data_IF_960262788730
#
_entry.id   IF_960262788730
#
_cell.length_a   1.000
_cell.length_b   1.000
_cell.length_c   1.000
_cell.angle_alpha   90.00
_cell.angle_beta   90.00
_cell.angle_gamma   90.00
#
_symmetry.space_group_name_H-M   'P 1'
#
loop_
_entity.id
_entity.type
_entity.pdbx_description
1 polymer ?
#
# COMPACT_ATOMS: atom_id res chain seq x y z
N UNK A 1 -16.34 2.33 -13.13
CA UNK A 1 -16.34 1.84 -14.06
C UNK A 1 -17.01 2.98 -14.93
N UNK A 2 -17.58 3.84 -15.14
CA UNK A 2 -17.67 4.86 -16.45
C UNK A 2 -16.63 5.59 -16.51
N UNK A 3 -16.06 6.13 -15.41
CA UNK A 3 -14.66 6.69 -15.97
C UNK A 3 -13.72 6.17 -16.88
N UNK A 4 -13.31 4.64 -15.81
CA UNK A 4 -12.43 3.92 -16.66
C UNK A 4 -12.81 3.44 -18.43
N UNK A 5 -14.31 3.13 -18.56
CA UNK A 5 -14.78 2.52 -19.89
C UNK A 5 -14.59 3.64 -20.54
N UNK A 6 -15.21 5.26 -20.69
CA UNK A 6 -15.85 6.15 -21.24
C UNK A 6 -14.98 7.00 -21.27
N UNK A 7 -13.91 7.10 -20.53
CA UNK A 7 -13.13 8.68 -19.97
C UNK A 7 -11.93 8.26 -20.54
N UNK A 8 -11.00 7.08 -20.39
CA UNK A 8 -10.27 6.92 -20.53
C UNK A 8 -9.87 6.16 -21.53
N UNK A 9 -9.02 6.29 -22.47
CA UNK A 9 -8.92 5.32 -23.78
C UNK A 9 -7.65 4.60 -23.09
N UNK A 10 -8.30 3.38 -24.48
CA UNK A 10 -7.90 1.69 -24.12
C UNK A 10 -6.07 1.69 -24.30
N UNK A 11 -5.41 2.66 -24.63
CA UNK A 11 -4.43 2.32 -25.00
C UNK A 11 -3.41 2.72 -24.09
N UNK A 12 -4.01 3.19 -22.65
CA UNK A 12 -3.03 3.45 -21.78
C UNK A 12 -2.74 2.46 -20.67
N UNK A 13 -1.40 2.12 -21.15
CA UNK A 13 -0.96 0.73 -20.06
C UNK A 13 -1.04 1.47 -18.54
N UNK A 14 -2.03 1.82 -17.84
CA UNK A 14 -2.08 2.38 -16.49
C UNK A 14 -2.45 1.29 -15.85
N UNK A 15 -2.05 1.27 -14.23
CA UNK A 15 -2.37 0.20 -13.33
C UNK A 15 -3.41 0.90 -12.73
N UNK A 16 -4.74 0.00 -12.10
CA UNK A 16 -5.44 0.59 -11.36
C UNK A 16 -5.49 1.50 -10.62
N UNK A 17 -4.18 1.18 -9.61
CA UNK A 17 -4.07 2.45 -8.61
C UNK A 17 -4.09 3.62 -9.40
N UNK A 18 -3.15 3.87 -10.58
CA UNK A 18 -3.20 5.08 -10.86
C UNK A 18 -4.30 5.61 -11.64
N UNK A 19 -4.99 4.98 -12.24
CA UNK A 19 -6.94 5.51 -11.99
C UNK A 19 -7.51 5.74 -11.14
N UNK A 20 -7.35 4.88 -10.13
CA UNK A 20 -7.44 5.91 -8.64
C UNK A 20 -7.49 7.02 -8.58
N UNK A 21 -6.13 7.14 -8.26
CA UNK A 21 -5.60 8.50 -7.75
C UNK A 21 -5.96 9.58 -8.79
N UNK A 22 -6.21 9.32 -10.08
CA UNK A 22 -5.93 10.35 -11.33
C UNK A 22 -7.90 10.10 -11.08
N UNK A 23 -8.99 9.46 -10.63
CA UNK A 23 -10.08 9.59 -10.90
C UNK A 23 -10.45 10.57 -9.18
N UNK A 24 -9.69 10.36 -8.48
CA UNK A 24 -9.89 11.27 -7.03
C UNK A 24 -8.94 12.38 -7.69
N UNK A 25 -7.89 12.67 -8.05
CA UNK A 25 -7.76 14.45 -8.36
C UNK A 25 -8.33 15.11 -8.33
N UNK A 26 -9.34 14.24 -10.06
CA UNK A 26 -10.21 14.94 -10.66
C UNK A 26 -11.31 16.05 -9.90
N UNK A 27 -11.89 14.29 -8.87
CA UNK A 27 -13.01 14.95 -8.49
C UNK A 27 -12.87 16.24 -7.31
N UNK A 28 -11.23 15.83 -6.85
CA UNK A 28 -11.46 16.76 -5.68
C UNK A 28 -10.97 17.63 -6.12
N UNK A 29 -11.07 18.35 -7.62
CA UNK A 29 -10.67 19.85 -8.22
C UNK A 29 -9.00 20.16 -8.20
N UNK A 30 -7.75 19.34 -7.66
CA UNK A 30 -6.76 19.49 -7.36
C UNK A 30 -6.44 19.88 -8.63
N UNK A 31 -5.79 20.94 -8.46
CA UNK A 31 -4.97 22.40 -9.68
C UNK A 31 -3.75 20.65 -10.63
N UNK A 32 -3.34 20.15 -10.15
CA UNK A 32 -2.60 18.91 -10.35
C UNK A 32 -2.83 18.11 -11.69
N UNK A 33 -4.51 18.31 -11.38
CA UNK A 33 -5.05 17.63 -12.58
C UNK A 33 -6.31 18.41 -13.58
N UNK A 34 -5.94 18.55 -14.80
CA UNK A 34 -6.10 19.69 -15.75
C UNK A 34 -6.62 19.07 -17.21
N UNK A 35 -7.09 19.11 -17.84
CA UNK A 35 -7.24 18.93 -19.61
C UNK A 35 -6.41 20.06 -19.81
N UNK A 36 -4.89 19.77 -20.58
CA UNK A 36 -4.35 20.13 -21.06
C UNK A 36 -4.90 20.83 -22.68
N UNK A 37 -5.54 19.96 -23.14
CA UNK A 37 -5.82 19.81 -24.77
C UNK A 37 -7.30 18.97 -24.33
N UNK A 38 -7.87 18.65 -25.73
CA UNK A 38 -9.49 18.43 -25.25
C UNK A 38 -9.50 16.85 -25.29
N UNK A 39 -7.73 16.27 -25.41
CA UNK A 39 -8.51 14.61 -25.33
C UNK A 39 -7.37 14.45 -24.42
N UNK A 40 -6.50 15.05 -23.59
CA UNK A 40 -5.12 14.62 -22.87
C UNK A 40 -5.29 15.84 -21.70
N UNK A 41 -5.94 14.72 -20.70
CA UNK A 41 -5.75 15.10 -18.91
C UNK A 41 -3.95 15.25 -18.61
N UNK A 42 -3.91 16.11 -18.29
CA UNK A 42 -2.19 15.86 -17.44
C UNK A 42 -2.55 16.17 -15.80
N UNK A 43 -1.64 15.58 -15.54
CA UNK A 43 -1.91 15.00 -13.44
C UNK A 43 0.08 14.66 -13.39
N UNK A 44 0.32 15.81 -12.52
CA UNK A 44 1.75 15.88 -12.07
C UNK A 44 2.67 16.05 -13.08
N UNK A 45 3.50 15.25 -13.29
CA UNK A 45 4.49 15.75 -14.82
C UNK A 45 3.74 14.53 -15.71
N UNK A 46 2.39 13.83 -15.80
CA UNK A 46 2.35 12.91 -16.48
C UNK A 46 1.42 12.72 -17.12
N UNK A 47 0.89 12.57 -18.49
CA UNK A 47 -0.38 13.09 -19.21
C UNK A 47 -0.88 11.66 -19.83
N UNK A 48 -2.12 11.66 -19.76
CA UNK A 48 -3.20 10.41 -20.79
C UNK A 48 -4.01 11.00 -21.25
N UNK A 49 -4.41 10.11 -22.32
CA UNK A 49 -5.09 10.44 -23.23
C UNK A 49 -6.41 9.77 -23.24
N UNK A 50 -7.30 10.78 -23.06
CA UNK A 50 -8.81 10.86 -22.65
C UNK A 50 -9.94 11.17 -24.13
N UNK A 51 -11.37 10.81 -23.63
CA UNK A 51 -12.20 11.55 -24.17
C UNK A 51 -12.37 12.40 -23.67
N UNK A 52 -12.12 14.06 -23.76
CA UNK A 52 -12.50 15.19 -23.43
C UNK A 52 -13.92 15.56 -23.04
N UNK A 53 -14.92 15.17 -24.02
CA UNK A 53 -16.14 14.85 -24.29
C UNK A 53 -16.92 14.12 -23.10
N UNK A 54 -16.41 12.75 -23.16
CA UNK A 54 -17.29 12.56 -21.72
C UNK A 54 -16.57 12.42 -20.54
N UNK A 55 -15.01 13.32 -20.41
CA UNK A 55 -14.55 13.89 -19.09
C UNK A 55 -15.53 14.59 -19.01
N UNK A 56 -15.61 15.93 -19.70
CA UNK A 56 -16.66 17.20 -19.23
C UNK A 56 -18.45 16.44 -18.82
N UNK A 57 -18.37 15.54 -19.54
CA UNK A 57 -20.22 14.91 -19.52
C UNK A 57 -19.67 14.54 -17.83
N UNK A 58 -18.65 13.58 -17.97
CA UNK A 58 -18.72 12.80 -16.05
C UNK A 58 -18.41 13.90 -15.00
N UNK A 59 -17.63 14.97 -15.30
CA UNK A 59 -17.48 16.16 -14.36
C UNK A 59 -18.81 16.94 -14.02
N UNK A 60 -19.88 16.90 -14.95
CA UNK A 60 -21.06 18.24 -15.17
C UNK A 60 -21.94 16.94 -14.11
N UNK A 61 -21.14 15.68 -14.02
CA UNK A 61 -22.63 15.22 -13.24
C UNK A 61 -21.89 15.10 -11.73
N UNK A 62 -21.49 15.55 -11.48
CA UNK A 62 -20.92 15.75 -9.56
C UNK A 62 -21.17 16.97 -9.77
N UNK A 63 -22.10 17.23 -8.37
CA UNK A 63 -22.29 18.26 -7.70
C UNK A 63 -20.71 18.79 -6.97
N UNK A 64 -20.00 19.89 -7.16
CA UNK A 64 -18.78 20.20 -7.02
C UNK A 64 -19.00 20.36 -5.82
N UNK A 65 -19.99 20.41 -4.55
CA UNK A 65 -19.64 20.68 -3.19
C UNK A 65 -19.54 19.28 -2.41
N UNK A 66 -18.39 18.77 -2.90
CA UNK A 66 -17.98 17.81 -1.86
C UNK A 66 -17.25 18.17 -0.79
N UNK A 67 -17.65 17.77 0.74
CA UNK A 67 -16.70 18.64 1.69
C UNK A 67 -15.66 17.39 2.16
N UNK A 68 -14.58 17.47 2.57
CA UNK A 68 -13.60 17.23 2.74
C UNK A 68 -13.90 15.81 3.73
N UNK A 69 -14.67 15.52 4.06
CA UNK A 69 -15.32 14.29 4.77
C UNK A 69 -16.06 13.34 3.52
N UNK A 70 -16.49 13.89 2.45
CA UNK A 70 -17.37 12.80 1.56
C UNK A 70 -15.90 12.62 0.39
N UNK A 71 -15.15 13.46 0.57
CA UNK A 71 -13.53 13.07 -0.22
C UNK A 71 -12.71 11.76 0.55
N UNK A 72 -12.71 11.84 1.97
CA UNK A 72 -12.05 10.65 3.02
C UNK A 72 -12.75 9.61 2.75
N UNK A 73 -14.25 9.67 2.86
CA UNK A 73 -15.35 8.69 2.59
C UNK A 73 -15.05 7.87 1.25
N UNK A 74 -15.03 8.54 0.01
CA UNK A 74 -14.83 8.03 -1.31
C UNK A 74 -13.54 7.63 -1.39
N UNK A 75 -12.51 8.04 -0.86
CA UNK A 75 -10.86 7.17 -0.90
C UNK A 75 -11.46 5.78 -0.33
N UNK A 76 -11.71 6.51 0.72
CA UNK A 76 -12.02 4.32 1.83
C UNK A 76 -12.56 3.41 1.28
N UNK A 77 -13.25 3.83 -0.22
CA UNK A 77 -14.18 3.15 -0.95
C UNK A 77 -13.41 2.65 -2.50
N UNK A 78 -12.55 3.23 -2.57
CA UNK A 78 -11.32 3.68 -3.28
C UNK A 78 -11.15 2.00 -4.31
N UNK A 79 -10.63 1.42 -3.24
CA UNK A 79 -10.63 0.05 -3.99
C UNK A 79 -11.82 -0.49 -4.72
N UNK A 80 -12.85 -0.27 -4.50
CA UNK A 80 -14.01 -1.01 -5.33
C UNK A 80 -13.63 -0.66 -6.82
N UNK A 81 -12.94 0.50 -6.96
CA UNK A 81 -12.71 1.52 -8.33
C UNK A 81 -12.24 0.55 -9.12
N UNK A 82 -10.60 0.21 -8.14
CA UNK A 82 -10.21 -1.03 -9.15
C UNK A 82 -10.55 -2.25 -9.89
N UNK A 83 -10.54 -2.60 -11.39
CA UNK A 83 -10.77 -3.62 -11.81
C UNK A 83 -10.38 -5.03 -11.18
N UNK A 84 -11.55 -6.14 -10.69
CA UNK A 84 -11.37 -7.58 -10.26
C UNK A 84 -10.11 -8.40 -11.09
N UNK A 85 -9.49 -7.84 -12.14
CA UNK A 85 -8.54 -8.42 -13.13
C UNK A 85 -7.17 -7.66 -12.50
N UNK A 86 -7.18 -6.64 -12.11
CA UNK A 86 -5.94 -6.05 -11.57
C UNK A 86 -5.74 -6.74 -10.20
N UNK A 87 -6.29 -6.59 -9.25
CA UNK A 87 -6.54 -7.32 -8.08
C UNK A 87 -6.05 -8.78 -8.28
N UNK A 88 -6.80 -9.64 -8.92
CA UNK A 88 -6.33 -10.71 -8.90
C UNK A 88 -5.27 -11.62 -9.24
N UNK A 89 -4.46 -10.51 -10.02
CA UNK A 89 -3.28 -10.66 -10.72
C UNK A 89 -1.84 -10.17 -9.63
N UNK A 90 -2.56 -8.66 -8.89
CA UNK A 90 -1.33 -8.28 -7.91
C UNK A 90 -1.36 -9.21 -6.66
N UNK A 91 -2.51 -9.34 -6.39
CA UNK A 91 -2.66 -10.42 -5.23
C UNK A 91 -3.10 -9.12 -4.19
N UNK A 92 -3.43 -7.52 -4.61
CA UNK A 92 -3.68 -7.02 -3.57
C UNK A 92 -5.00 -6.98 -3.00
N UNK A 93 -5.57 -7.29 -1.98
CA UNK A 93 -6.75 -7.32 -1.46
C UNK A 93 -6.58 -6.03 -0.42
N UNK A 94 -7.62 -5.36 -0.11
CA UNK A 94 -7.84 -4.07 1.17
C UNK A 94 -8.58 -4.69 1.82
N UNK A 95 -8.41 -4.65 2.93
CA UNK A 95 -9.35 -4.91 4.14
C UNK A 95 -10.28 -4.37 4.44
N UNK A 96 -11.56 -4.99 4.31
CA UNK A 96 -13.23 -4.76 4.65
C UNK A 96 -13.31 -3.94 6.03
N UNK A 97 -13.70 -2.87 6.45
CA UNK A 97 -13.66 -2.57 8.20
C UNK A 97 -13.82 -3.51 9.15
N UNK A 98 -14.86 -4.18 8.74
CA UNK A 98 -15.67 -5.40 9.58
C UNK A 98 -14.57 -6.42 10.04
N UNK A 99 -13.65 -6.59 9.04
CA UNK A 99 -12.31 -7.70 9.46
C UNK A 99 -11.34 -6.55 10.04
N UNK A 100 -11.28 -5.03 9.83
CA UNK A 100 -10.27 -4.64 11.10
C UNK A 100 -10.40 -4.30 12.26
N UNK A 101 -12.14 -3.80 12.56
CA UNK A 101 -12.82 -4.06 13.68
C UNK A 101 -12.34 -5.40 14.62
N UNK A 102 -12.36 -6.23 13.93
CA UNK A 102 -12.43 -7.76 15.06
C UNK A 102 -10.97 -7.70 15.08
N UNK A 103 -10.47 -7.43 13.80
CA UNK A 103 -8.81 -7.65 14.43
C UNK A 103 -8.13 -6.88 15.76
N UNK A 104 -8.89 -5.38 15.37
CA UNK A 104 -8.35 -4.58 16.58
C UNK A 104 -8.80 -4.92 17.61
N UNK A 105 -9.75 -5.40 17.99
CA UNK A 105 -10.68 -6.12 18.83
C UNK A 105 -9.95 -7.31 19.63
N UNK A 106 -9.25 -8.27 18.58
CA UNK A 106 -8.50 -9.45 18.96
C UNK A 106 -7.36 -8.83 19.42
N UNK A 107 -6.57 -8.06 18.88
CA UNK A 107 -5.37 -7.71 19.57
C UNK A 107 -5.21 -6.89 20.67
N UNK A 108 -6.81 -6.10 21.36
CA UNK A 108 -7.09 -5.46 22.36
C UNK A 108 -7.16 -6.41 23.59
N UNK A 109 -8.32 -7.80 23.07
CA UNK A 109 -8.23 -8.72 23.99
C UNK A 109 -6.48 -9.42 24.78
N UNK A 110 -5.89 -9.55 23.48
CA UNK A 110 -4.43 -10.22 24.04
C UNK A 110 -3.58 -9.22 24.39
N UNK A 111 -3.31 -8.02 23.82
CA UNK A 111 -2.31 -7.53 24.48
C UNK A 111 -3.16 -6.02 25.31
N UNK A 112 -3.87 -5.85 25.83
CA UNK A 112 -4.90 -4.91 26.57
C UNK A 112 -5.39 -3.90 25.56
N UNK A 113 -6.35 -3.13 26.14
CA UNK A 113 -6.97 -2.25 25.33
C UNK A 113 -5.94 -1.02 25.51
N UNK A 114 -5.56 -0.55 25.90
CA UNK A 114 -4.11 0.21 25.13
C UNK A 114 -2.84 0.24 25.02
N UNK A 115 -2.57 -0.50 23.73
CA UNK A 115 -1.59 -1.70 22.93
C UNK A 115 -1.54 -0.53 22.20
N UNK A 116 -2.00 0.08 21.69
CA UNK A 116 -2.11 1.27 20.80
C UNK A 116 -1.48 2.78 20.96
N UNK A 117 -1.09 2.77 22.78
CA UNK A 117 -0.39 3.73 23.75
C UNK A 117 1.08 3.31 23.61
N UNK A 118 0.86 1.73 23.82
CA UNK A 118 1.94 1.24 24.48
C UNK A 118 3.38 0.91 23.92
N UNK A 119 2.57 0.30 22.18
CA UNK A 119 3.29 -0.27 21.53
C UNK A 119 3.87 0.21 20.11
N UNK A 120 4.72 -0.03 19.58
CA UNK A 120 5.33 0.81 18.06
C UNK A 120 4.35 -0.12 17.41
N UNK A 121 3.42 0.69 16.71
CA UNK A 121 2.83 -0.28 15.55
C UNK A 121 3.58 -0.15 14.29
N UNK A 122 4.04 -1.20 13.64
CA UNK A 122 4.16 -1.10 11.88
C UNK A 122 3.28 -2.26 11.28
N UNK A 123 2.58 -1.53 9.84
CA UNK A 123 2.33 -2.06 8.84
C UNK A 123 3.27 -2.13 8.36
N UNK A 124 3.31 -2.85 7.17
CA UNK A 124 4.90 -3.27 6.52
C UNK A 124 4.28 -3.25 4.82
N UNK A 125 2.64 -3.25 5.05
CA UNK A 125 1.70 -3.33 3.62
C UNK A 125 0.67 -2.48 3.57
N UNK A 126 1.02 -1.54 4.19
CA UNK A 126 -0.60 -0.12 4.00
C UNK A 126 -1.42 -0.68 3.02
N UNK A 127 -0.41 0.01 1.89
CA UNK A 127 -1.37 -0.15 0.83
C UNK A 127 -2.10 1.09 1.17
N UNK A 128 -3.36 1.62 1.27
CA UNK A 128 -4.26 2.93 1.50
C UNK A 128 -4.68 3.18 2.67
N UNK A 129 -4.41 2.06 3.12
CA UNK A 129 -4.34 2.87 5.01
C UNK A 129 -5.68 1.96 5.71
N UNK A 130 -6.24 1.25 5.02
CA UNK A 130 -7.57 0.20 5.52
C UNK A 130 -7.48 -0.27 7.11
N UNK A 131 -6.44 -0.89 7.07
CA UNK A 131 -6.25 -1.34 8.54
C UNK A 131 -6.20 0.02 9.68
N UNK A 132 -5.40 0.92 9.59
CA UNK A 132 -4.77 1.88 10.67
C UNK A 132 -5.70 3.41 10.41
N UNK A 133 -6.59 3.50 9.53
CA UNK A 133 -7.40 4.92 8.85
C UNK A 133 -8.57 5.33 9.67
N UNK A 134 -9.56 4.80 11.10
CA UNK A 134 -9.93 4.61 11.59
C UNK A 134 -10.04 4.63 12.81
N UNK A 135 -8.31 4.41 13.25
CA UNK A 135 -7.88 4.27 14.71
C UNK A 135 -6.51 5.22 14.76
N UNK A 136 -6.52 5.79 16.30
CA UNK A 136 -5.63 6.42 16.52
C UNK A 136 -4.60 5.83 17.33
N UNK A 137 -3.23 6.12 16.76
CA UNK A 137 -1.82 5.22 17.40
C UNK A 137 -1.23 5.95 17.76
N UNK A 138 -0.12 5.95 18.66
CA UNK A 138 0.92 6.80 19.32
C UNK A 138 1.99 6.51 18.43
N UNK A 139 2.11 5.74 18.02
CA UNK A 139 3.48 5.25 17.85
C UNK A 139 2.88 4.84 16.32
N UNK A 140 2.74 4.91 15.02
CA UNK A 140 2.69 4.55 13.90
C UNK A 140 3.63 4.57 12.89
N UNK A 141 4.28 3.13 12.46
CA UNK A 141 4.49 3.27 10.97
C UNK A 141 4.25 3.04 9.63
N UNK A 142 3.62 3.18 8.91
CA UNK A 142 3.11 2.91 7.72
C UNK A 142 4.07 2.44 6.44
N UNK A 143 4.32 1.61 6.13
CA UNK A 143 4.65 1.32 4.75
C UNK A 143 4.35 0.42 3.53
N UNK A 144 4.68 0.83 2.33
CA UNK A 144 4.22 0.47 0.94
C UNK A 144 5.15 0.65 -0.23
N UNK A 145 4.90 -0.38 -0.91
CA UNK A 145 6.04 -0.52 -2.34
C UNK A 145 5.43 0.93 -3.11
N UNK A 146 4.40 1.29 -3.13
CA UNK A 146 3.80 2.39 -4.34
C UNK A 146 4.08 4.01 -3.88
N UNK A 147 4.68 4.94 -4.28
CA UNK A 147 4.58 6.19 -3.49
C UNK A 147 3.07 6.16 -3.87
N UNK A 148 1.87 6.12 -5.30
CA UNK A 148 0.66 6.48 -5.61
C UNK A 148 0.23 6.24 -4.14
N UNK A 149 0.08 5.00 -3.20
CA UNK A 149 -0.86 4.78 -2.25
C UNK A 149 -0.57 5.44 -1.41
N UNK A 150 1.29 6.04 -0.50
CA UNK A 150 1.03 6.89 -0.17
C UNK A 150 0.25 8.33 0.08
N UNK A 151 0.16 8.93 -1.10
CA UNK A 151 -0.32 9.67 -1.58
C UNK A 151 -1.63 9.74 -1.72
N UNK A 152 -2.52 9.08 -1.95
CA UNK A 152 -3.96 8.19 -1.32
C UNK A 152 -4.26 8.45 0.19
N UNK A 153 -3.35 7.99 1.39
CA UNK A 153 -3.40 7.70 2.11
C UNK A 153 -2.83 9.21 3.28
N UNK A 154 -2.56 9.98 2.46
CA UNK A 154 -1.86 10.98 3.32
C UNK A 154 -2.64 11.64 4.72
N UNK A 155 -3.89 11.90 4.17
CA UNK A 155 -4.64 12.18 5.52
C UNK A 155 -5.47 11.22 6.56
N UNK A 156 -5.10 10.45 6.44
CA UNK A 156 -5.03 9.45 7.57
C UNK A 156 -4.46 9.39 8.60
N UNK A 157 -4.34 9.47 9.60
CA UNK A 157 -3.38 9.19 10.80
C UNK A 157 -2.08 10.14 10.43
N UNK A 158 -2.39 11.25 10.42
CA UNK A 158 -1.79 12.40 9.84
C UNK A 158 -0.57 12.72 10.88
N UNK A 159 -0.03 11.58 12.37
CA UNK A 159 0.72 11.90 12.88
C UNK A 159 1.64 10.16 12.88
N UNK A 160 0.95 9.45 11.78
CA UNK A 160 2.11 8.73 11.15
C UNK A 160 3.30 8.73 10.60
N UNK A 161 3.97 7.86 10.51
CA UNK A 161 5.16 8.37 9.34
C UNK A 161 5.00 7.19 8.62
N UNK A 162 4.73 7.82 7.26
CA UNK A 162 4.43 7.19 5.83
C UNK A 162 5.72 7.01 5.23
N UNK A 163 6.43 6.09 4.79
CA UNK A 163 7.67 6.30 3.95
C UNK A 163 7.25 4.73 2.75
N UNK A 164 7.71 4.86 1.83
CA UNK A 164 7.97 4.19 0.52
C UNK A 164 9.08 3.30 1.11
N UNK A 165 8.66 2.12 0.49
CA UNK A 165 9.61 0.89 1.29
C UNK A 165 9.39 -0.83 0.85
N UNK A 166 10.42 -1.11 0.29
CA UNK A 166 9.92 -3.19 -0.43
C UNK A 166 10.32 -3.71 1.04
N UNK A 167 8.89 -4.30 1.31
CA UNK A 167 9.49 -5.15 2.70
C UNK A 167 10.00 -6.64 2.53
N UNK A 168 10.00 -6.64 1.44
CA UNK A 168 10.94 -8.31 0.78
C UNK A 168 12.12 -7.92 0.33
N UNK A 169 12.51 -6.42 -0.11
CA UNK A 169 13.61 -6.15 -0.87
C UNK A 169 14.57 -5.55 -0.02
N UNK A 170 14.35 -4.58 0.33
CA UNK A 170 14.78 -3.55 0.88
C UNK A 170 15.60 -4.23 2.37
N UNK A 171 16.61 -3.92 2.62
CA UNK A 171 17.16 -4.41 3.59
C UNK A 171 17.09 -3.72 4.86
N UNK A 172 17.18 -4.34 6.12
CA UNK A 172 16.71 -3.93 7.39
C UNK A 172 17.84 -4.83 8.05
N UNK A 173 18.63 -3.94 8.52
CA UNK A 173 19.79 -4.56 9.04
C UNK A 173 20.15 -3.78 10.96
N UNK A 174 20.98 -5.09 12.10
CA UNK A 174 21.15 -4.07 13.23
C UNK A 174 22.59 -3.63 13.10
N UNK A 175 23.36 -3.97 12.00
CA UNK A 175 24.88 -3.28 11.59
C UNK A 175 25.02 -2.40 11.17
N UNK A 176 24.95 -1.09 12.13
CA UNK A 176 25.86 -0.02 11.63
C UNK A 176 26.92 -0.05 10.26
N UNK A 177 26.15 0.71 9.17
CA UNK A 177 27.15 0.70 8.26
C UNK A 177 28.67 1.39 8.88
N UNK A 178 29.58 0.68 8.42
CA UNK A 178 31.28 1.52 8.86
C UNK A 178 31.33 2.04 7.82
N UNK A 179 30.96 2.23 6.94
CA UNK A 179 31.21 3.14 5.36
C UNK A 179 30.25 4.46 5.21
N UNK A 180 29.27 4.06 5.76
CA UNK A 180 28.73 5.54 5.63
C UNK A 180 27.52 5.02 4.49
N UNK A 181 27.27 4.10 3.56
CA UNK A 181 27.09 3.99 2.38
C UNK A 181 25.67 2.41 2.17
N UNK A 182 24.71 2.75 3.53
CA UNK A 182 23.56 2.21 3.77
C UNK A 182 22.79 2.93 3.32
N UNK A 183 21.76 2.67 1.95
CA UNK A 183 20.45 2.93 1.43
C UNK A 183 19.14 3.04 2.66
N UNK A 184 19.48 3.44 4.32
CA UNK A 184 18.60 3.07 4.84
C UNK A 184 17.33 3.59 4.98
N UNK A 185 16.25 2.58 4.46
CA UNK A 185 15.29 3.60 4.07
C UNK A 185 14.44 3.67 5.27
N UNK A 186 14.59 2.94 6.02
CA UNK A 186 13.74 2.67 7.44
C UNK A 186 13.73 4.39 8.50
N UNK A 187 12.68 4.87 8.74
CA UNK A 187 12.32 6.34 9.65
C UNK A 187 13.64 5.75 10.97
N UNK A 188 14.30 6.35 11.35
CA UNK A 188 14.90 6.60 12.30
C UNK A 188 14.45 6.45 13.32
N UNK A 189 12.97 6.95 14.00
CA UNK A 189 12.47 6.17 15.02
C UNK A 189 12.05 4.85 14.96
N UNK A 190 11.85 4.16 13.83
CA UNK A 190 11.08 3.10 14.06
C UNK A 190 12.64 1.71 13.74
N UNK A 191 13.59 2.34 13.12
CA UNK A 191 14.68 1.73 13.19
C UNK A 191 15.39 1.70 15.05
N UNK A 192 15.30 3.03 15.68
CA UNK A 192 15.80 2.82 17.59
C UNK A 192 14.88 1.98 18.33
N UNK A 193 13.42 2.09 17.36
CA UNK A 193 12.84 1.07 18.38
C UNK A 193 13.08 -0.24 18.36
N UNK A 194 13.22 -0.64 16.91
CA UNK A 194 14.11 -2.56 16.70
C UNK A 194 15.43 -2.60 17.25
N UNK A 195 16.42 -1.68 17.71
CA UNK A 195 17.53 -1.52 17.97
C UNK A 195 17.70 -1.71 19.75
N UNK A 196 16.46 -0.97 19.98
CA UNK A 196 15.70 -0.53 21.97
C UNK A 196 15.33 -1.67 22.33
N UNK A 197 15.25 -3.11 21.18
CA UNK A 197 14.14 -3.98 21.39
C UNK A 197 12.46 -3.28 22.15
N UNK A 198 11.80 -2.27 21.68
CA UNK A 198 10.62 -2.04 22.27
C UNK A 198 9.64 -2.79 21.65
N UNK A 199 8.45 -2.92 22.09
CA UNK A 199 7.45 -3.76 21.85
C UNK A 199 6.80 -3.39 20.76
N UNK A 200 6.63 -4.42 19.64
CA UNK A 200 6.56 -3.81 18.52
C UNK A 200 5.00 -4.77 18.15
N UNK A 201 4.03 -4.38 17.45
CA UNK A 201 3.39 -5.18 16.70
C UNK A 201 3.29 -4.79 15.43
N UNK A 202 3.62 -6.11 14.45
CA UNK A 202 3.33 -5.96 13.18
C UNK A 202 2.10 -6.28 12.99
N UNK A 203 0.75 -5.32 12.14
CA UNK A 203 -0.08 -5.31 12.34
C UNK A 203 -0.49 -5.08 10.54
N UNK A 204 -0.83 -6.04 9.69
CA UNK A 204 -0.73 -6.13 8.18
C UNK A 204 -1.49 -6.89 7.70
N UNK A 205 -1.59 -6.94 6.14
CA UNK A 205 -2.65 -7.66 5.77
C UNK A 205 -2.14 -7.90 4.27
N UNK A 206 -1.01 -8.69 4.12
CA UNK A 206 -0.09 -8.49 3.27
C UNK A 206 -0.68 -9.29 2.17
N UNK A 207 0.16 -9.34 0.59
CA UNK A 207 -0.77 -9.47 -0.68
C UNK A 207 -0.61 -11.27 -0.97
N UNK A 208 -1.78 -11.84 -1.13
CA UNK A 208 -1.78 -13.39 -1.39
C UNK A 208 -1.57 -13.78 -2.68
N UNK A 209 -1.00 -12.83 -3.65
CA UNK A 209 -0.13 -13.30 -4.84
C UNK A 209 0.89 -14.75 -4.82
N UNK A 210 0.61 -15.77 -5.57
CA UNK A 210 1.69 -16.60 -5.33
C UNK A 210 1.88 -16.78 -6.53
N UNK A 211 3.80 -17.68 -6.50
CA UNK A 211 4.45 -17.46 -8.07
C UNK A 211 3.15 -19.04 -8.62
N UNK A 212 2.95 -19.17 -9.71
CA UNK A 212 2.05 -20.06 -10.14
C UNK A 212 3.22 -20.93 -11.26
N UNK A 213 3.35 -22.69 -10.83
CA UNK A 213 3.99 -22.99 -11.65
C UNK A 213 2.99 -23.33 -12.98
N UNK A 214 2.44 -22.31 -13.96
CA UNK A 214 1.64 -22.47 -14.86
C UNK A 214 2.35 -21.74 -15.89
N UNK A 215 1.99 -22.34 -16.90
CA UNK A 215 2.46 -21.69 -18.63
C UNK A 215 1.52 -20.64 -18.76
N UNK A 216 0.97 -19.70 -18.33
CA UNK A 216 0.70 -18.28 -18.76
C UNK A 216 1.06 -17.49 -17.83
N UNK A 217 2.36 -17.17 -18.33
CA UNK A 217 3.36 -15.96 -17.94
C UNK A 217 2.33 -14.42 -17.67
N UNK A 218 2.20 -14.04 -16.67
CA UNK A 218 1.37 -13.11 -16.42
C UNK A 218 2.93 -12.30 -15.27
N UNK A 219 2.86 -11.27 -15.94
CA UNK A 219 4.21 -10.23 -15.47
C UNK A 219 4.22 -10.37 -14.03
N UNK A 220 3.19 -10.15 -13.15
CA UNK A 220 2.73 -10.21 -12.09
C UNK A 220 3.55 -11.20 -11.25
N UNK A 221 3.35 -12.54 -11.81
CA UNK A 221 3.82 -13.75 -11.22
C UNK A 221 4.87 -14.16 -11.28
N UNK A 222 5.94 -13.21 -11.93
CA UNK A 222 7.65 -13.39 -12.19
C UNK A 222 7.91 -12.84 -11.21
N UNK A 223 7.24 -11.69 -10.30
CA UNK A 223 7.85 -11.28 -9.39
C UNK A 223 7.98 -11.33 -8.65
N UNK A 224 6.51 -12.23 -7.77
CA UNK A 224 6.69 -12.84 -6.70
C UNK A 224 8.17 -14.09 -6.52
N UNK A 225 8.75 -14.85 -7.37
CA UNK A 225 9.78 -15.63 -7.09
C UNK A 225 10.71 -14.77 -7.20
N UNK A 226 11.33 -13.87 -7.15
CA UNK A 226 12.88 -13.32 -7.61
C UNK A 226 12.78 -12.13 -5.84
N UNK A 227 12.44 -11.91 -4.86
CA UNK A 227 12.46 -11.35 -3.94
C UNK A 227 13.67 -11.92 -3.20
N UNK A 228 14.43 -10.75 -2.31
CA UNK A 228 15.10 -11.16 -1.62
C UNK A 228 15.27 -11.93 -0.12
N UNK A 229 13.70 -11.78 0.05
CA UNK A 229 13.11 -13.22 1.29
C UNK A 229 12.72 -14.28 0.40
N UNK A 230 12.24 -14.38 -0.74
CA UNK A 230 12.15 -15.70 -1.21
C UNK A 230 13.41 -17.04 -1.68
N UNK A 231 14.82 -15.82 -1.89
CA UNK A 231 15.68 -16.29 -2.17
C UNK A 231 16.39 -16.96 -0.70
N UNK A 232 16.08 -15.98 0.57
CA UNK A 232 16.76 -16.74 2.05
C UNK A 232 15.73 -17.84 2.07
N UNK A 233 14.52 -17.83 2.01
CA UNK A 233 13.69 -18.90 2.31
C UNK A 233 13.76 -20.22 1.58
N UNK A 234 14.01 -20.26 0.03
CA UNK A 234 14.90 -21.32 -0.55
C UNK A 234 15.96 -22.05 -0.12
N UNK A 235 17.34 -21.00 0.29
CA UNK A 235 18.33 -21.51 1.02
C UNK A 235 18.04 -21.98 2.29
N UNK A 236 17.34 -21.90 3.05
CA UNK A 236 17.12 -22.35 4.38
C UNK A 236 15.69 -23.66 3.78
N UNK A 237 15.73 -23.99 2.91
CA UNK A 237 14.97 -25.09 2.56
C UNK A 237 13.42 -24.95 2.85
N UNK A 238 12.80 -23.91 3.34
CA UNK A 238 11.38 -23.44 3.60
C UNK A 238 10.66 -24.12 2.26
N UNK A 239 10.83 -24.39 1.50
CA UNK A 239 9.89 -25.26 0.51
C UNK A 239 9.21 -24.62 -0.02
N UNK A 240 7.93 -25.01 -0.40
CA UNK A 240 6.72 -24.13 -1.40
C UNK A 240 6.21 -22.96 -0.52
N UNK A 241 6.36 -22.76 0.44
CA UNK A 241 5.94 -21.40 1.48
C UNK A 241 6.32 -20.03 0.87
N UNK A 242 7.71 -20.66 0.33
CA UNK A 242 8.33 -19.40 -0.31
C UNK A 242 7.75 -18.73 -1.81
N UNK A 243 6.90 -19.40 -2.07
CA UNK A 243 6.28 -19.25 -3.53
C UNK A 243 5.15 -18.25 -3.03
N UNK A 244 4.58 -17.77 -1.57
CA UNK A 244 3.90 -17.44 -1.41
C UNK A 244 4.44 -16.21 -0.72
N UNK A 245 3.99 -14.82 -1.44
CA UNK A 245 3.98 -13.27 -0.76
C UNK A 245 3.56 -13.58 0.82
N UNK A 246 2.16 -13.70 1.05
CA UNK A 246 1.93 -13.94 1.91
C UNK A 246 2.97 -14.46 3.03
N UNK A 247 3.33 -15.66 2.99
CA UNK A 247 4.74 -16.19 3.76
C UNK A 247 6.17 -15.74 3.63
N UNK A 248 6.31 -15.06 2.33
CA UNK A 248 7.47 -14.61 2.57
C UNK A 248 7.26 -13.45 3.88
N UNK A 249 5.89 -12.76 3.71
CA UNK A 249 6.15 -11.43 4.76
C UNK A 249 6.10 -12.02 6.42
N UNK A 250 5.59 -12.85 6.57
CA UNK A 250 5.30 -14.19 7.37
C UNK A 250 7.14 -13.80 8.26
N UNK A 251 8.36 -14.69 6.89
CA UNK A 251 8.74 -15.07 6.79
C UNK A 251 10.19 -13.63 7.64
N UNK A 252 9.83 -12.87 6.96
CA UNK A 252 10.36 -11.20 6.93
C UNK A 252 10.24 -10.84 8.60
N UNK A 253 9.17 -11.01 9.20
CA UNK A 253 8.82 -10.95 10.15
C UNK A 253 9.82 -11.51 11.16
N UNK A 254 9.84 -12.61 10.64
CA UNK A 254 10.63 -13.82 11.74
C UNK A 254 12.28 -13.33 11.99
N UNK A 255 12.56 -12.90 10.68
CA UNK A 255 14.13 -12.80 10.52
C UNK A 255 14.27 -11.23 11.22
N UNK A 256 13.50 -10.43 11.06
CA UNK A 256 13.13 -9.13 12.13
C UNK A 256 13.48 -9.35 13.80
N UNK A 257 12.89 -10.36 13.99
CA UNK A 257 12.87 -10.39 15.36
C UNK A 257 13.93 -11.02 15.43
N UNK A 258 14.56 -11.98 14.66
CA UNK A 258 15.79 -12.80 15.05
C UNK A 258 17.11 -11.86 14.65
N UNK A 259 17.44 -10.77 14.07
CA UNK A 259 18.15 -9.85 14.05
C UNK A 259 18.36 -8.44 14.76
N UNK A 260 17.30 -8.41 15.45
CA UNK A 260 16.84 -7.34 16.74
C UNK A 260 16.65 -8.06 18.16
N UNK A 261 16.76 -9.23 18.34
CA UNK A 261 16.60 -9.78 19.27
C UNK A 261 15.30 -10.02 20.30
N UNK A 262 13.91 -9.74 19.34
CA UNK A 262 12.85 -9.31 20.08
C UNK A 262 11.91 -10.05 20.51
#
# INVERSE_FOLDING_TARGET
DYFCKNVIKKNNKMKGQDLVEIFFGIISDNENYHLAKPNTLVYGDKSIAVDGNNLKSFLNSFEHNHTSSDIIHLKSIADRLIEDADRRNSGDFFTLTIFVDTAQEMISNALGEDWKEKYVVWDPAWGTGNLTRDYKFKNLYCSTLYQSELNMGVDYNPEATKFQFDFLNDEITSKDSIFGCYNDKLPKGLKDALMENKPIVFFLNPPYAAAGNGKTDSESKKGVAKTMINKIMLDNKVGRASQNLYSQFLYRILLIKKEFNL
#
